data_IF_560882724629
#
_entry.id   IF_560882724629
#
_cell.length_a   1.000
_cell.length_b   1.000
_cell.length_c   1.000
_cell.angle_alpha   90.00
_cell.angle_beta   90.00
_cell.angle_gamma   90.00
#
_symmetry.space_group_name_H-M   'P 1'
#
loop_
_entity.id
_entity.type
_entity.pdbx_description
1 polymer ?
#
# COMPACT_ATOMS: atom_id res chain seq x y z
N UNK A 1 0.66 -1.93 9.33
CA UNK A 1 1.79 -1.54 8.22
C UNK A 1 2.59 -0.43 7.95
N UNK A 2 1.94 0.73 8.05
CA UNK A 2 2.42 1.59 7.46
C UNK A 2 3.48 2.43 8.53
N UNK A 3 3.32 2.21 9.60
CA UNK A 3 3.82 2.23 11.03
C UNK A 3 5.63 1.65 10.85
N UNK A 4 5.59 0.44 10.09
CA UNK A 4 6.47 -0.49 10.22
C UNK A 4 7.90 0.03 9.06
N UNK A 5 6.45 0.78 8.08
CA UNK A 5 7.08 1.27 6.74
C UNK A 5 8.42 2.18 7.04
N UNK A 6 7.19 3.47 8.22
CA UNK A 6 8.32 4.41 8.61
C UNK A 6 9.83 3.98 9.16
N UNK A 7 9.29 2.86 9.93
CA UNK A 7 10.58 2.36 10.93
C UNK A 7 11.31 2.37 9.73
N UNK A 8 11.34 1.23 9.05
CA UNK A 8 11.70 0.82 7.89
C UNK A 8 12.61 1.54 7.27
N UNK A 9 12.04 3.04 6.79
CA UNK A 9 12.57 3.61 6.26
C UNK A 9 13.50 4.54 6.91
N UNK A 10 13.48 4.75 8.52
CA UNK A 10 14.40 5.34 9.18
C UNK A 10 16.06 4.93 8.89
N UNK A 11 15.82 3.67 8.38
CA UNK A 11 17.16 2.75 8.42
C UNK A 11 18.01 3.22 6.85
N UNK A 12 19.27 3.87 7.39
CA UNK A 12 20.04 4.29 6.19
C UNK A 12 20.55 3.67 5.25
N UNK A 13 20.35 2.47 5.00
CA UNK A 13 20.17 0.87 4.17
C UNK A 13 19.08 1.25 3.07
N UNK A 14 17.90 1.45 3.76
CA UNK A 14 16.44 1.99 2.95
C UNK A 14 16.66 2.12 1.75
N UNK A 15 16.35 1.18 0.71
CA UNK A 15 16.18 1.13 -0.95
C UNK A 15 14.85 1.05 -1.34
N UNK A 16 13.97 1.43 -0.45
CA UNK A 16 12.76 1.78 -0.88
C UNK A 16 12.10 0.65 -1.40
N UNK A 17 10.66 0.38 -2.10
CA UNK A 17 10.33 -0.86 -2.80
C UNK A 17 11.29 -1.22 -3.81
N UNK A 18 11.55 -2.55 -3.53
CA UNK A 18 12.04 -3.52 -4.71
C UNK A 18 11.41 -2.95 -6.33
N UNK A 19 9.92 -3.72 -6.30
CA UNK A 19 8.99 -3.66 -7.25
C UNK A 19 8.94 -2.47 -8.04
N UNK A 20 8.95 -1.40 -6.95
CA UNK A 20 8.29 0.22 -7.99
C UNK A 20 9.69 0.51 -8.78
N UNK A 21 10.93 0.20 -7.91
CA UNK A 21 12.38 0.60 -8.85
C UNK A 21 12.05 0.18 -9.88
N UNK A 22 12.38 -1.82 -10.09
CA UNK A 22 12.28 -2.42 -10.98
C UNK A 22 11.06 -2.06 -12.30
N UNK A 23 9.99 -1.69 -11.59
CA UNK A 23 8.58 -0.61 -12.49
C UNK A 23 9.14 -0.06 -13.31
N UNK A 24 9.71 1.38 -12.66
CA UNK A 24 10.66 2.48 -13.36
C UNK A 24 11.50 2.12 -14.02
N UNK A 25 12.02 0.96 -13.79
CA UNK A 25 13.41 0.73 -15.05
C UNK A 25 13.32 0.24 -15.97
N UNK A 26 11.72 -0.67 -16.00
CA UNK A 26 11.46 -1.37 -17.02
C UNK A 26 9.97 -0.81 -17.83
N UNK A 27 10.16 0.45 -17.33
CA UNK A 27 8.13 1.11 -18.09
C UNK A 27 8.33 0.82 -19.58
N UNK A 28 8.97 0.77 -19.73
CA UNK A 28 9.58 0.70 -21.70
C UNK A 28 9.51 -0.81 -22.23
N UNK A 29 9.24 -1.80 -21.68
CA UNK A 29 9.29 -3.36 -21.68
C UNK A 29 8.44 -4.20 -21.39
N UNK A 30 7.61 -3.54 -22.00
CA UNK A 30 5.67 -4.05 -21.97
C UNK A 30 5.41 -5.53 -21.75
N UNK A 31 5.40 -6.35 -20.60
CA UNK A 31 5.19 -7.88 -20.88
C UNK A 31 6.62 -8.54 -20.58
N UNK A 32 7.40 -7.35 -19.60
CA UNK A 32 8.21 -8.18 -19.17
C UNK A 32 8.15 -9.43 -18.02
N UNK A 33 8.82 -10.10 -17.58
CA UNK A 33 8.66 -11.30 -16.44
C UNK A 33 8.47 -10.81 -15.35
N UNK A 34 9.62 -9.89 -14.96
CA UNK A 34 9.85 -9.53 -14.00
C UNK A 34 8.36 -8.23 -13.56
N UNK A 35 7.93 -7.86 -14.54
CA UNK A 35 6.68 -7.17 -13.88
C UNK A 35 5.39 -7.36 -14.20
N UNK A 36 5.68 -8.77 -14.64
CA UNK A 36 4.43 -9.68 -13.94
C UNK A 36 4.33 -10.40 -12.70
N UNK A 37 5.44 -10.38 -12.28
CA UNK A 37 6.35 -11.14 -10.79
C UNK A 37 5.69 -9.63 -10.20
N UNK A 38 5.95 -9.01 -10.11
CA UNK A 38 5.43 -7.25 -8.97
C UNK A 38 4.19 -7.19 -9.10
N UNK A 39 3.65 -7.31 -10.66
CA UNK A 39 2.14 -7.00 -10.42
C UNK A 39 1.22 -8.05 -9.48
N UNK A 40 1.69 -9.61 -9.79
CA UNK A 40 1.09 -10.36 -8.97
C UNK A 40 1.44 -10.40 -7.49
N UNK A 41 2.49 -10.22 -7.21
CA UNK A 41 2.62 -9.80 -5.79
C UNK A 41 1.99 -8.92 -5.26
N UNK A 42 1.98 -7.71 -5.80
CA UNK A 42 1.18 -6.58 -5.52
C UNK A 42 -0.30 -6.86 -5.45
N UNK A 43 -0.90 -7.75 -6.21
CA UNK A 43 -2.35 -8.09 -6.27
C UNK A 43 -2.56 -8.98 -5.28
N UNK A 44 -1.85 -9.95 -5.02
CA UNK A 44 -1.50 -10.99 -3.70
C UNK A 44 -1.50 -10.08 -2.81
N UNK A 45 -1.11 -8.84 -2.52
CA UNK A 45 -1.41 -8.16 -1.10
C UNK A 45 -2.43 -7.48 -0.78
N UNK A 46 -3.07 -6.75 -1.96
CA UNK A 46 -4.27 -6.50 -2.03
C UNK A 46 -5.42 -7.20 -1.89
N UNK A 47 -5.39 -8.38 -2.45
CA UNK A 47 -6.35 -9.38 -2.21
C UNK A 47 -6.21 -9.40 -0.33
N UNK A 48 -5.20 -10.33 0.06
CA UNK A 48 -5.42 -10.30 1.66
C UNK A 48 -5.76 -9.21 2.18
N UNK A 49 -4.95 -7.93 1.79
CA UNK A 49 -6.29 -6.49 2.68
C UNK A 49 -7.49 -6.69 2.53
N UNK A 50 -8.45 -6.72 1.14
CA UNK A 50 -9.69 -7.19 1.18
C UNK A 50 -10.14 -8.25 1.50
N UNK A 51 -9.68 -9.12 1.78
CA UNK A 51 -10.26 -10.53 2.48
C UNK A 51 -10.35 -10.39 3.80
N UNK A 52 -9.01 -9.55 4.75
CA UNK A 52 -8.98 -8.92 6.17
C UNK A 52 -9.94 -8.15 6.36
N UNK A 53 -10.72 -6.74 5.39
CA UNK A 53 -11.36 -6.02 5.53
C UNK A 53 -12.90 -6.36 5.60
N UNK A 54 -12.90 -7.52 4.84
CA UNK A 54 -14.41 -8.17 4.47
C UNK A 54 -14.85 -9.34 5.51
N UNK A 55 -13.58 -9.40 6.45
CA UNK A 55 -14.11 -9.96 8.02
C UNK A 55 -14.11 -9.07 9.13
N UNK A 56 -13.95 -7.74 8.46
CA UNK A 56 -13.82 -6.94 9.41
C UNK A 56 -15.11 -6.24 9.34
N UNK A 57 -15.99 -6.25 8.61
CA UNK A 57 -17.33 -5.69 7.98
C UNK A 57 -17.21 -4.11 7.44
N UNK A 58 -16.43 -3.95 6.47
CA UNK A 58 -16.13 -3.08 5.88
C UNK A 58 -16.55 -2.99 4.44
N UNK A 59 -17.20 -1.62 4.21
CA UNK A 59 -18.09 -1.86 3.40
C UNK A 59 -17.22 -2.19 1.99
N UNK A 60 -17.06 -2.50 0.54
CA UNK A 60 -16.38 -1.70 -0.60
C UNK A 60 -14.78 -3.06 -0.47
N UNK A 61 -14.73 -3.78 0.43
CA UNK A 61 -13.43 -3.87 0.68
C UNK A 61 -12.72 -4.48 0.39
N UNK A 62 -12.62 -4.73 -1.24
CA UNK A 62 -11.45 -4.53 -2.38
C UNK A 62 -11.21 -3.60 -2.96
N UNK A 63 -12.42 -2.50 -2.91
CA UNK A 63 -12.21 -0.79 -2.68
C UNK A 63 -11.19 -0.19 -2.18
N UNK A 64 -11.71 -0.10 -1.10
CA UNK A 64 -10.36 -0.09 -0.01
C UNK A 64 -9.32 -0.41 0.11
N UNK A 65 -8.82 -1.40 -0.11
CA UNK A 65 -7.69 -2.40 -0.27
C UNK A 65 -7.17 -1.56 -1.26
N UNK A 66 -7.55 -1.38 -2.25
CA UNK A 66 -6.76 -0.49 -3.29
C UNK A 66 -6.32 0.88 -3.04
N UNK A 67 -7.31 1.37 -2.98
CA UNK A 67 -6.94 2.83 -2.03
C UNK A 67 -6.05 2.91 -0.68
N UNK A 68 -5.42 1.79 -0.17
CA UNK A 68 -4.23 1.53 0.78
C UNK A 68 -3.21 1.11 0.01
N UNK A 69 -3.71 0.37 -0.72
CA UNK A 69 -2.17 0.44 -1.48
C UNK A 69 -1.53 1.38 -2.53
N UNK A 70 -2.98 2.14 -2.79
CA UNK A 70 -2.45 3.50 -3.62
C UNK A 70 -1.55 3.79 -2.98
N UNK A 71 -2.31 4.35 -1.29
CA UNK A 71 -0.87 5.35 -0.44
C UNK A 71 -0.02 5.05 -0.40
N UNK A 72 0.11 3.56 -0.38
CA UNK A 72 1.33 2.99 0.19
C UNK A 72 2.18 3.20 -1.29
N UNK A 73 2.24 2.68 -2.03
CA UNK A 73 2.78 2.88 -3.30
C UNK A 73 3.43 4.53 -3.28
N UNK A 74 2.34 5.44 -3.22
CA UNK A 74 2.41 6.83 -3.10
C UNK A 74 3.41 7.10 -1.86
N UNK A 75 3.91 6.28 -0.94
CA UNK A 75 4.69 6.38 0.15
C UNK A 75 5.67 6.22 -0.18
N UNK A 76 6.42 5.31 -0.54
CA UNK A 76 7.28 4.23 -1.36
C UNK A 76 7.51 4.96 -2.51
N UNK A 77 7.17 5.49 -3.10
CA UNK A 77 7.85 6.60 -4.32
C UNK A 77 8.04 7.93 -3.80
N UNK A 78 7.12 9.10 -3.15
CA UNK A 78 7.62 10.00 -2.56
C UNK A 78 9.09 10.08 -1.12
N UNK A 79 8.73 9.14 -0.57
CA UNK A 79 10.13 8.86 0.41
C UNK A 79 11.53 8.28 -0.03
N UNK A 80 11.58 7.43 -1.72
CA UNK A 80 12.67 8.13 -2.59
C UNK A 80 12.73 8.91 -2.78
N UNK A 81 12.37 10.11 -3.17
CA UNK A 81 12.55 10.99 -3.68
C UNK A 81 13.14 12.10 -2.38
N UNK A 82 11.87 12.55 -1.16
CA UNK A 82 12.29 13.20 -0.36
C UNK A 82 13.32 12.79 0.92
N UNK A 83 13.63 11.43 0.97
CA UNK A 83 14.29 10.87 1.98
C UNK A 83 13.36 11.16 3.53
N UNK A 84 12.57 11.10 3.66
CA UNK A 84 11.50 11.78 4.36
C UNK A 84 10.63 10.74 4.62
N UNK A 85 10.76 9.69 6.07
CA UNK A 85 9.45 8.22 6.17
C UNK A 85 8.49 9.38 6.77
N UNK A 86 8.17 10.35 7.21
CA UNK A 86 6.89 11.25 7.57
C UNK A 86 6.41 11.07 6.85
N UNK A 87 6.19 11.01 5.18
CA UNK A 87 5.24 10.43 4.40
C UNK A 87 4.22 9.01 4.55
N UNK A 88 5.30 7.58 4.76
CA UNK A 88 4.66 6.82 5.53
C UNK A 88 3.72 6.72 6.73
N UNK A 89 3.96 7.75 7.35
CA UNK A 89 3.01 7.95 8.61
C UNK A 89 1.55 8.78 8.25
N UNK A 90 1.90 9.60 7.66
CA UNK A 90 1.11 10.24 6.51
C UNK A 90 0.00 9.45 5.53
N UNK A 91 0.63 9.02 5.01
CA UNK A 91 -0.26 7.82 4.16
C UNK A 91 -0.82 6.61 5.12
N UNK A 92 -0.28 6.16 6.60
CA UNK A 92 -0.94 5.61 7.51
C UNK A 92 -2.14 6.24 8.23
N UNK A 93 -1.98 7.43 8.57
CA UNK A 93 -3.51 8.25 8.94
C UNK A 93 -4.63 8.54 7.84
N UNK A 94 -4.38 8.79 6.45
CA UNK A 94 -5.16 8.66 5.65
C UNK A 94 -5.44 7.51 5.39
N UNK A 95 -4.87 6.11 5.26
CA UNK A 95 -5.42 5.17 5.07
C UNK A 95 -6.07 4.65 6.83
N UNK A 96 -6.18 5.07 7.76
CA UNK A 96 -6.84 4.83 9.16
C UNK A 96 -8.24 5.13 8.68
N UNK A 97 -8.10 7.22 7.90
CA UNK A 97 -9.30 7.49 7.84
C UNK A 97 -10.21 6.99 7.20
N UNK A 98 -9.62 6.51 5.87
CA UNK A 98 -10.90 5.64 5.28
C UNK A 98 -11.36 4.45 5.20
N UNK A 99 -10.41 3.79 6.12
CA UNK A 99 -10.87 2.36 6.81
C UNK A 99 -12.16 2.76 7.63
N UNK A 100 -11.78 3.33 8.38
CA UNK A 100 -13.06 3.86 10.00
C UNK A 100 -14.11 4.62 9.33
N UNK A 101 -13.63 5.26 8.18
CA UNK A 101 -15.25 6.27 7.50
C UNK A 101 -15.87 5.13 6.78
N UNK A 102 -15.39 3.55 6.45
CA UNK A 102 -16.63 2.42 5.61
C UNK A 102 -16.37 0.82 6.65
N UNK A 103 -15.86 0.83 7.86
CA UNK A 103 -16.48 0.13 8.82
C UNK A 103 -18.51 0.30 9.17
N UNK A 104 -18.77 -0.77 8.50
CA UNK A 104 -20.36 -0.96 9.00
C UNK A 104 -20.87 -0.04 10.23
N UNK A 105 -21.68 0.43 10.22
CA UNK A 105 -22.43 1.04 11.62
C UNK A 105 -22.95 -0.69 11.57
N UNK A 106 -23.02 -0.80 13.56
CA UNK A 106 -23.96 -2.06 13.84
C UNK A 106 -25.07 -1.34 13.77
N UNK A 107 -25.89 -2.19 13.26
CA UNK A 107 -27.14 -1.89 12.96
C UNK A 107 -27.82 -2.23 14.15
N UNK A 108 -28.48 -0.87 15.23
CA UNK A 108 -28.88 -1.19 16.36
C UNK A 108 -30.66 -2.07 16.77
N UNK A 109 -29.98 -3.37 16.98
CA UNK A 109 -31.02 -3.99 17.61
C UNK A 109 -31.96 -3.42 18.25
#
# INVERSE_FOLDING_TARGET
>A
IFVELARSARHPKWRGCGFLRTAAELANLPGHPAMKIGSAHKKAFEGWLAARFLQDGIDSPEAIARQVVLLMDGAFSTMLVHRDPDYAEEAGRAAKSIVRANLAVPSPR
#
